data_IF_062970258193
#
_entry.id   IF_062970258193
#
_cell.length_a   1.000
_cell.length_b   1.000
_cell.length_c   1.000
_cell.angle_alpha   90.00
_cell.angle_beta   90.00
_cell.angle_gamma   90.00
#
_symmetry.space_group_name_H-M   'P 1'
#
loop_
_entity.id
_entity.type
_entity.pdbx_description
1 polymer ?
#
# COMPACT_ATOMS: atom_id res chain seq x y z
N UNK A 1 -30.06 20.80 8.81
CA UNK A 1 -29.62 22.00 7.29
C UNK A 1 -28.35 22.04 7.62
N UNK A 2 -27.22 21.36 6.93
CA UNK A 2 -25.92 21.92 7.10
C UNK A 2 -25.86 22.20 5.65
N UNK A 3 -25.66 23.37 5.25
CA UNK A 3 -24.94 23.99 4.06
C UNK A 3 -23.65 23.73 3.92
N UNK A 4 -23.42 22.84 2.64
CA UNK A 4 -21.88 22.22 2.57
C UNK A 4 -21.74 24.08 1.65
N UNK A 5 -20.43 24.49 1.82
CA UNK A 5 -20.41 25.70 0.93
C UNK A 5 -18.71 25.27 -0.03
N UNK A 6 -19.00 25.20 -1.39
CA UNK A 6 -17.74 24.69 -2.04
C UNK A 6 -16.58 25.63 -1.96
N UNK A 7 -15.75 25.56 -0.99
CA UNK A 7 -14.48 26.16 -1.01
C UNK A 7 -13.63 26.22 -2.42
N UNK A 8 -13.60 27.15 -3.11
CA UNK A 8 -13.32 27.61 -4.36
C UNK A 8 -11.81 28.48 -3.98
N UNK A 9 -10.63 27.83 -3.78
CA UNK A 9 -9.31 28.39 -3.45
C UNK A 9 -9.23 29.21 -4.59
N UNK A 10 -9.08 30.31 -4.56
CA UNK A 10 -8.76 31.78 -5.54
C UNK A 10 -7.34 31.47 -5.25
N UNK A 11 -6.58 30.99 -6.37
CA UNK A 11 -5.13 31.31 -5.95
C UNK A 11 -4.61 32.35 -6.30
N UNK A 12 -4.64 33.58 -6.01
CA UNK A 12 -4.14 34.83 -5.83
C UNK A 12 -2.52 34.86 -6.51
N UNK A 13 -2.05 34.80 -7.87
CA UNK A 13 -1.10 34.79 -8.16
C UNK A 13 -0.78 36.62 -7.91
N UNK A 14 0.54 36.78 -6.96
CA UNK A 14 0.86 38.02 -6.77
C UNK A 14 2.04 38.45 -7.40
N UNK A 15 1.66 39.44 -9.19
CA UNK A 15 3.04 39.35 -9.88
C UNK A 15 3.33 40.43 -8.88
N UNK A 16 4.78 40.82 -8.52
CA UNK A 16 5.48 41.82 -8.12
C UNK A 16 5.89 42.14 -9.35
N UNK A 17 5.84 43.46 -9.81
CA UNK A 17 6.40 44.19 -10.39
C UNK A 17 7.57 44.78 -10.43
N UNK A 18 8.53 44.11 -10.86
CA UNK A 18 9.99 44.61 -10.77
C UNK A 18 10.19 45.30 -12.09
N UNK A 19 10.76 46.83 -12.27
CA UNK A 19 10.61 47.46 -13.20
C UNK A 19 11.92 47.35 -13.46
N UNK A 20 12.66 46.63 -14.36
CA UNK A 20 13.97 46.61 -15.06
C UNK A 20 13.66 46.31 -16.32
N UNK A 21 14.43 46.94 -17.37
CA UNK A 21 14.22 46.21 -18.73
C UNK A 21 14.08 44.54 -18.95
N UNK A 22 13.37 44.03 -19.03
CA UNK A 22 13.19 42.92 -18.94
C UNK A 22 12.65 42.24 -20.60
N UNK A 23 13.39 41.47 -21.13
CA UNK A 23 12.93 39.91 -21.72
C UNK A 23 11.80 39.65 -21.09
N UNK A 24 10.80 39.10 -21.27
CA UNK A 24 9.70 38.55 -20.93
C UNK A 24 10.01 36.45 -20.44
N UNK A 25 9.77 35.78 -19.54
CA UNK A 25 10.28 34.54 -19.94
C UNK A 25 10.63 34.12 -21.14
N UNK A 26 11.47 33.07 -21.16
CA UNK A 26 12.24 32.17 -22.18
C UNK A 26 10.57 31.55 -22.26
N UNK A 27 10.91 31.16 -23.17
CA UNK A 27 9.79 29.60 -23.51
C UNK A 27 10.29 28.23 -22.50
N UNK A 28 11.71 28.14 -22.91
CA UNK A 28 12.60 27.16 -21.39
C UNK A 28 11.91 27.87 -20.45
N UNK A 29 12.14 28.79 -19.81
CA UNK A 29 11.70 29.05 -18.20
C UNK A 29 9.79 29.14 -17.78
N UNK A 30 9.48 29.07 -18.91
CA UNK A 30 7.75 28.81 -18.94
C UNK A 30 7.32 27.43 -19.35
N UNK A 31 8.12 26.46 -19.67
CA UNK A 31 7.82 24.99 -19.62
C UNK A 31 8.64 24.93 -18.34
N UNK A 32 9.49 25.16 -17.68
CA UNK A 32 10.02 24.62 -16.49
C UNK A 32 8.87 25.40 -15.12
N UNK A 33 8.85 26.54 -15.43
CA UNK A 33 7.87 26.79 -14.17
C UNK A 33 5.97 25.94 -14.71
N UNK A 34 5.78 25.74 -15.76
CA UNK A 34 4.40 24.37 -15.90
C UNK A 34 4.87 23.24 -15.17
N UNK A 35 5.94 22.87 -15.18
CA UNK A 35 6.31 21.65 -15.20
C UNK A 35 6.60 21.53 -13.52
N UNK A 36 6.73 22.64 -12.71
CA UNK A 36 7.07 22.52 -11.26
C UNK A 36 5.46 22.55 -11.11
N UNK A 37 4.76 23.45 -12.00
CA UNK A 37 3.45 23.45 -11.49
C UNK A 37 2.55 21.98 -10.95
N UNK A 38 2.96 21.54 -12.05
CA UNK A 38 2.27 20.13 -11.91
C UNK A 38 3.00 19.40 -11.41
N UNK A 39 3.92 19.00 -10.87
CA UNK A 39 4.29 18.30 -9.37
C UNK A 39 3.53 19.15 -8.29
N UNK A 40 3.83 20.42 -7.98
CA UNK A 40 2.00 20.67 -6.67
C UNK A 40 1.60 20.20 -6.97
N UNK A 41 1.04 20.20 -8.10
CA UNK A 41 -0.34 19.93 -8.41
C UNK A 41 -0.84 18.18 -8.05
N UNK A 42 0.33 17.48 -8.74
CA UNK A 42 0.41 15.99 -7.98
C UNK A 42 0.82 15.81 -6.92
N UNK A 43 1.34 16.95 -5.57
CA UNK A 43 2.05 16.75 -4.21
C UNK A 43 0.30 16.71 -3.72
N UNK A 44 -0.50 18.17 -3.95
CA UNK A 44 -1.86 18.54 -3.16
C UNK A 44 -2.51 17.27 -3.81
N UNK A 45 -2.81 16.55 -4.94
CA UNK A 45 -3.57 15.62 -5.08
C UNK A 45 -3.08 13.81 -4.32
N UNK A 46 -1.72 13.58 -4.00
CA UNK A 46 -1.37 12.69 -2.95
C UNK A 46 -1.83 12.86 -1.30
N UNK A 47 -1.50 14.44 -1.34
CA UNK A 47 -2.27 14.62 0.11
C UNK A 47 -3.45 14.28 0.73
N UNK A 48 -4.60 14.64 -1.03
CA UNK A 48 -5.86 14.26 -0.57
C UNK A 48 -6.50 13.04 -0.57
N UNK A 49 -5.28 12.11 -1.32
CA UNK A 49 -5.57 10.52 -1.37
C UNK A 49 -5.30 10.01 0.36
N UNK A 50 -4.08 10.40 0.56
CA UNK A 50 -3.76 10.05 1.98
C UNK A 50 -4.58 10.23 3.01
N UNK A 51 -5.45 11.53 2.84
CA UNK A 51 -6.69 12.04 3.80
C UNK A 51 -7.81 11.56 3.62
N UNK A 52 -7.86 10.75 2.37
CA UNK A 52 -8.96 10.17 2.21
C UNK A 52 -9.01 8.42 2.45
N UNK A 53 -7.33 8.19 2.64
CA UNK A 53 -6.88 6.84 2.98
C UNK A 53 -7.46 6.85 4.60
N UNK A 54 -6.53 7.60 5.15
CA UNK A 54 -6.93 7.92 6.84
C UNK A 54 -8.51 8.00 7.20
N UNK A 55 -8.92 8.81 6.86
CA UNK A 55 -10.60 8.70 7.16
C UNK A 55 -11.58 7.30 7.17
N UNK A 56 -11.25 6.26 5.70
CA UNK A 56 -11.56 5.38 5.11
C UNK A 56 -11.42 4.23 6.48
N UNK A 57 -10.49 4.09 6.89
CA UNK A 57 -9.08 3.25 7.78
C UNK A 57 -9.74 3.69 9.09
N UNK A 58 -9.98 4.98 9.76
CA UNK A 58 -10.45 4.98 10.50
C UNK A 58 -12.20 4.74 10.85
N UNK A 59 -13.00 4.98 9.93
CA UNK A 59 -13.81 4.49 10.04
C UNK A 59 -14.12 3.32 10.01
N UNK A 60 -13.56 2.24 9.69
CA UNK A 60 -13.26 0.30 9.25
C UNK A 60 -12.27 0.51 10.32
N UNK A 61 -12.05 0.80 10.80
CA UNK A 61 -11.37 0.73 12.80
C UNK A 61 -12.45 0.56 13.72
N UNK A 62 -12.99 2.06 13.54
CA UNK A 62 -14.69 2.36 14.57
C UNK A 62 -15.35 1.10 14.47
N UNK A 63 -15.76 0.53 12.74
CA UNK A 63 -16.53 -0.36 12.75
C UNK A 63 -15.76 -1.75 13.33
N UNK A 64 -14.97 -1.82 13.69
CA UNK A 64 -13.99 -3.47 13.80
C UNK A 64 -13.84 -3.53 15.37
N UNK A 65 -13.63 -2.29 15.88
CA UNK A 65 -13.83 -2.32 17.24
C UNK A 65 -15.54 -2.06 17.69
N UNK A 66 -16.06 -1.42 17.60
CA UNK A 66 -17.91 -1.47 17.77
C UNK A 66 -18.47 -3.34 17.73
N UNK A 67 -17.86 -4.09 16.23
CA UNK A 67 -18.62 -5.20 16.13
C UNK A 67 -17.45 -5.82 17.05
N UNK A 68 -16.54 -5.85 18.23
CA UNK A 68 -15.73 -6.59 19.05
C UNK A 68 -16.40 -6.53 20.08
N UNK A 69 -17.15 -5.88 20.34
CA UNK A 69 -17.96 -5.57 21.54
C UNK A 69 -19.36 -6.36 21.75
N UNK A 70 -19.71 -7.16 22.43
CA UNK A 70 -21.14 -8.46 22.75
C UNK A 70 -22.47 -7.11 22.33
N UNK A 71 -22.69 -7.73 21.15
CA UNK A 71 -23.99 -6.75 21.24
C UNK A 71 -25.15 -6.51 22.70
N UNK A 72 -24.81 -7.07 23.51
CA UNK A 72 -25.83 -6.58 25.15
C UNK A 72 -25.26 -6.15 25.53
N UNK A 73 -23.66 -5.34 25.38
CA UNK A 73 -22.90 -4.78 25.96
C UNK A 73 -22.60 -3.45 25.76
N UNK A 74 -23.33 -2.86 24.13
CA UNK A 74 -23.24 -2.08 23.59
C UNK A 74 -24.07 -0.82 24.15
N UNK A 75 -23.12 0.48 24.02
CA UNK A 75 -23.92 1.58 23.94
C UNK A 75 -25.00 2.03 23.05
N UNK A 76 -25.93 2.47 23.56
CA UNK A 76 -27.41 3.33 22.27
C UNK A 76 -26.10 4.09 21.11
N UNK A 77 -25.01 4.74 21.49
CA UNK A 77 -24.34 5.63 20.55
C UNK A 77 -23.21 4.53 19.67
N UNK A 78 -22.95 3.26 20.23
CA UNK A 78 -22.15 2.45 19.87
C UNK A 78 -23.33 1.89 18.56
N UNK A 79 -24.32 1.59 18.84
CA UNK A 79 -25.51 0.72 18.13
C UNK A 79 -25.99 1.80 16.78
N UNK A 80 -25.72 3.21 17.32
CA UNK A 80 -26.21 4.14 16.38
C UNK A 80 -24.93 4.40 15.10
N UNK A 81 -24.00 4.70 15.65
CA UNK A 81 -22.12 4.57 15.13
C UNK A 81 -22.60 2.84 14.17
N UNK A 82 -22.59 2.20 14.38
CA UNK A 82 -22.93 0.46 13.66
C UNK A 82 -23.89 0.70 12.66
N UNK A 83 -24.91 1.50 12.91
CA UNK A 83 -26.05 1.53 11.65
C UNK A 83 -25.43 2.69 10.63
N UNK A 84 -24.50 3.60 11.11
CA UNK A 84 -24.28 4.71 10.13
C UNK A 84 -23.21 4.53 9.61
N UNK A 85 -22.10 3.62 9.99
CA UNK A 85 -20.82 3.27 9.79
C UNK A 85 -20.73 2.86 8.36
N UNK A 86 -21.22 1.81 8.45
CA UNK A 86 -21.24 1.05 7.06
C UNK A 86 -21.38 1.94 5.49
N UNK A 87 -22.54 2.63 5.76
CA UNK A 87 -22.49 3.96 4.74
C UNK A 87 -22.02 4.97 4.65
N UNK A 88 -20.91 5.41 5.55
CA UNK A 88 -20.37 6.15 5.54
C UNK A 88 -18.55 5.73 5.08
N UNK A 89 -18.18 4.12 4.98
CA UNK A 89 -17.24 3.62 4.51
C UNK A 89 -17.04 3.47 2.90
N UNK A 90 -18.79 3.24 2.74
CA UNK A 90 -18.41 2.89 1.21
C UNK A 90 -18.62 4.34 0.50
N UNK A 91 -19.35 5.20 1.24
CA UNK A 91 -18.74 6.83 0.53
C UNK A 91 -17.16 7.16 0.49
N UNK A 92 -16.29 6.99 2.11
CA UNK A 92 -15.23 7.35 1.75
C UNK A 92 -14.61 6.73 0.68
N UNK A 93 -14.43 5.00 0.90
CA UNK A 93 -14.27 4.44 -0.04
C UNK A 93 -14.28 4.51 -1.62
N UNK A 94 -15.91 5.27 -2.05
CA UNK A 94 -16.08 6.01 -3.60
C UNK A 94 -14.86 7.09 -3.39
N UNK A 95 -14.93 8.13 -2.49
CA UNK A 95 -13.70 9.05 -2.60
C UNK A 95 -12.76 9.12 -2.57
N UNK A 96 -12.27 7.96 -1.91
CA UNK A 96 -10.52 7.41 -1.82
C UNK A 96 -10.51 6.81 -3.37
N UNK A 97 -11.24 6.14 -4.16
CA UNK A 97 -11.01 5.32 -5.35
C UNK A 97 -10.62 6.73 -6.38
N UNK A 98 -11.71 7.53 -6.28
CA UNK A 98 -11.79 9.00 -7.14
C UNK A 98 -10.36 9.51 -6.90
N UNK A 99 -9.98 9.78 -5.73
CA UNK A 99 -8.65 10.44 -5.42
C UNK A 99 -7.62 9.46 -5.92
N UNK A 100 -7.66 8.44 -5.82
CA UNK A 100 -6.37 7.58 -6.79
C UNK A 100 -6.57 7.45 -7.66
N UNK A 101 -7.35 7.49 -8.69
CA UNK A 101 -7.45 7.84 -10.27
C UNK A 101 -7.18 9.27 -10.56
N UNK A 102 -7.49 10.25 -9.58
CA UNK A 102 -7.07 11.42 -10.49
C UNK A 102 -5.24 11.66 -9.75
N UNK A 103 -4.97 10.96 -9.18
CA UNK A 103 -3.64 10.52 -8.64
C UNK A 103 -2.69 10.08 -10.45
N UNK A 104 -3.46 8.75 -10.21
CA UNK A 104 -2.82 8.14 -11.37
C UNK A 104 -2.95 9.65 -12.75
N UNK A 105 -4.08 9.65 -13.09
CA UNK A 105 -4.07 10.99 -14.54
C UNK A 105 -3.35 11.53 -14.28
N UNK A 106 -2.68 12.74 -13.72
CA UNK A 106 -1.54 13.27 -13.25
C UNK A 106 -0.15 12.71 -12.69
N UNK A 107 -0.26 11.92 -12.44
CA UNK A 107 0.73 11.19 -12.34
C UNK A 107 1.42 10.49 -14.03
N UNK A 108 0.71 10.06 -14.41
CA UNK A 108 0.89 9.36 -16.27
C UNK A 108 1.34 10.65 -16.62
N UNK A 109 0.83 11.85 -16.79
CA UNK A 109 1.20 12.96 -17.86
C UNK A 109 2.84 13.63 -16.92
N UNK A 110 2.73 13.83 -15.74
CA UNK A 110 3.81 14.23 -15.24
C UNK A 110 5.08 13.40 -15.38
N UNK A 111 5.31 11.92 -15.56
CA UNK A 111 6.20 10.88 -15.74
C UNK A 111 6.53 10.94 -17.29
N UNK A 112 5.45 11.00 -18.32
CA UNK A 112 5.72 11.38 -19.59
C UNK A 112 6.51 12.82 -19.68
N UNK A 113 6.39 13.72 -19.34
CA UNK A 113 6.86 15.23 -19.65
C UNK A 113 8.49 14.84 -18.57
N UNK A 114 8.55 14.45 -17.18
CA UNK A 114 9.62 14.66 -16.76
C UNK A 114 10.71 13.62 -17.32
N UNK A 115 10.90 12.10 -17.70
CA UNK A 115 11.42 11.71 -18.63
C UNK A 115 12.06 11.88 -19.93
N UNK A 116 11.10 12.08 -20.36
CA UNK A 116 11.41 13.21 -21.69
C UNK A 116 11.98 14.39 -21.77
N UNK A 117 11.78 15.18 -21.25
CA UNK A 117 12.01 16.81 -21.39
C UNK A 117 12.85 17.49 -20.37
N UNK A 118 12.86 16.77 -18.84
CA UNK A 118 13.19 17.20 -17.69
C UNK A 118 13.96 16.11 -16.84
N UNK A 119 14.83 15.49 -17.49
CA UNK A 119 15.36 13.93 -16.74
C UNK A 119 16.31 14.13 -15.69
N UNK A 120 16.92 15.73 -15.54
CA UNK A 120 18.11 15.95 -14.76
C UNK A 120 16.98 16.96 -13.92
N UNK A 121 16.15 17.19 -13.89
CA UNK A 121 15.32 19.01 -13.05
C UNK A 121 15.21 17.83 -11.57
N UNK A 122 15.39 18.42 -10.75
CA UNK A 122 14.75 18.22 -9.07
C UNK A 122 13.30 18.00 -9.11
N UNK A 123 12.52 18.28 -9.72
CA UNK A 123 11.07 17.76 -9.93
C UNK A 123 10.81 16.65 -10.16
N UNK A 124 11.60 16.48 -11.02
CA UNK A 124 11.66 14.68 -11.65
C UNK A 124 11.95 13.81 -10.54
N UNK A 125 13.24 13.89 -10.29
CA UNK A 125 13.14 13.08 -8.58
C UNK A 125 12.18 13.08 -7.67
N UNK A 126 11.43 13.99 -7.75
CA UNK A 126 10.38 14.75 -6.14
C UNK A 126 9.34 13.61 -6.72
N UNK A 127 9.05 13.45 -8.05
CA UNK A 127 7.40 13.06 -8.82
C UNK A 127 7.63 11.32 -8.60
N UNK A 128 8.82 10.89 -8.90
CA UNK A 128 9.06 9.91 -8.71
C UNK A 128 9.30 8.86 -7.34
N UNK A 129 10.29 10.04 -6.59
CA UNK A 129 9.93 9.46 -5.19
C UNK A 129 8.64 9.43 -4.61
N UNK A 130 7.39 10.09 -4.97
CA UNK A 130 5.87 10.14 -4.53
C UNK A 130 5.24 8.51 -5.55
N UNK A 131 5.90 8.55 -6.63
CA UNK A 131 5.80 6.97 -7.37
C UNK A 131 5.70 5.86 -6.42
N UNK A 132 7.11 5.81 -6.23
CA UNK A 132 7.81 4.97 -4.90
C UNK A 132 7.24 5.01 -3.77
N UNK A 133 6.97 5.73 -3.16
CA UNK A 133 6.16 5.48 -1.81
C UNK A 133 4.56 4.78 -2.32
N UNK A 134 3.87 5.30 -3.48
CA UNK A 134 2.74 4.41 -3.88
C UNK A 134 3.16 3.26 -4.27
N UNK A 135 4.09 3.20 -5.01
CA UNK A 135 4.30 1.36 -5.24
C UNK A 135 4.84 0.72 -3.68
N UNK A 136 5.37 1.42 -3.18
CA UNK A 136 5.82 0.29 -1.76
C UNK A 136 4.55 0.54 -0.72
N UNK A 137 3.31 1.33 -1.02
CA UNK A 137 2.23 1.00 -0.27
C UNK A 137 1.42 -0.15 -0.79
N UNK A 138 1.49 0.08 -2.29
CA UNK A 138 0.66 -1.12 -3.33
C UNK A 138 1.23 -2.45 -2.53
N UNK A 139 2.26 -2.62 -2.80
CA UNK A 139 2.99 -3.64 -2.42
C UNK A 139 3.17 -4.45 -1.14
N UNK A 140 3.01 -3.39 -0.55
CA UNK A 140 2.53 -4.29 1.14
C UNK A 140 1.21 -4.66 1.28
N UNK A 141 0.19 -3.66 0.68
CA UNK A 141 -1.29 -4.40 0.72
C UNK A 141 -1.35 -5.38 -0.56
N UNK A 142 -0.44 -5.44 -1.55
CA UNK A 142 -0.64 -7.18 -1.99
C UNK A 142 -0.18 -8.41 -1.04
N UNK A 143 0.87 -7.79 -0.21
CA UNK A 143 1.22 -9.44 0.19
C UNK A 143 0.56 -9.38 1.86
N UNK A 144 -0.21 -8.24 2.20
CA UNK A 144 -0.90 -8.63 3.33
C UNK A 144 -2.11 -9.29 2.93
N UNK A 145 -2.38 -8.52 2.01
CA UNK A 145 -4.00 -9.15 1.25
C UNK A 145 -3.86 -10.99 1.10
N UNK A 146 -2.83 -11.12 0.30
CA UNK A 146 -2.45 -11.98 -0.60
C UNK A 146 -1.20 -12.78 -0.44
N UNK A 147 -0.04 -12.78 0.53
CA UNK A 147 0.82 -12.94 0.89
C UNK A 147 1.61 -13.33 -0.65
N UNK A 148 1.55 -12.34 -1.61
CA UNK A 148 1.86 -12.50 -3.27
C UNK A 148 3.01 -11.47 -3.26
N UNK A 149 4.03 -12.30 -2.55
CA UNK A 149 5.55 -11.49 -2.83
C UNK A 149 5.93 -11.40 -4.59
N UNK A 150 6.12 -12.18 -4.95
CA UNK A 150 6.44 -11.52 -6.62
C UNK A 150 6.17 -10.71 -6.95
N UNK A 151 4.33 -10.75 -6.89
CA UNK A 151 3.74 -9.49 -7.55
C UNK A 151 3.69 -7.77 -7.28
N UNK A 152 4.04 -8.07 -5.83
CA UNK A 152 4.69 -7.12 -4.64
C UNK A 152 5.79 -6.42 -5.02
N UNK A 153 6.79 -7.68 -5.45
CA UNK A 153 8.62 -7.40 -6.18
C UNK A 153 8.33 -6.74 -7.49
N UNK A 154 7.36 -7.18 -8.27
CA UNK A 154 7.34 -6.86 -9.98
C UNK A 154 6.98 -5.16 -9.66
N UNK A 155 5.74 -4.93 -8.77
CA UNK A 155 5.33 -3.48 -8.33
C UNK A 155 6.62 -2.28 -8.86
N UNK A 156 7.67 -3.02 -7.52
CA UNK A 156 8.71 -2.22 -6.94
C UNK A 156 9.71 -2.00 -7.98
N UNK A 157 9.95 -3.34 -8.96
CA UNK A 157 10.59 -3.32 -9.80
C UNK A 157 10.57 -2.38 -10.84
N UNK A 158 9.35 -2.35 -11.30
CA UNK A 158 8.57 -0.90 -12.26
C UNK A 158 8.83 -0.31 -12.07
N UNK A 159 8.58 0.54 -10.39
CA UNK A 159 9.11 1.84 -10.31
C UNK A 159 10.70 2.14 -9.95
N UNK A 160 11.64 0.60 -9.80
CA UNK A 160 12.81 1.01 -10.14
C UNK A 160 13.51 1.27 -11.11
N UNK A 161 12.65 0.92 -12.27
CA UNK A 161 13.23 1.24 -13.57
C UNK A 161 12.79 2.60 -14.36
N UNK A 162 12.25 2.91 -13.87
CA UNK A 162 12.31 4.67 -14.15
C UNK A 162 13.40 5.38 -13.56
N UNK A 163 14.06 5.06 -12.80
CA UNK A 163 16.05 5.83 -12.10
C UNK A 163 16.67 5.35 -13.09
N UNK A 164 16.59 4.07 -13.05
CA UNK A 164 17.25 3.25 -14.08
C UNK A 164 17.40 3.83 -15.34
N UNK A 165 16.12 4.29 -16.03
CA UNK A 165 16.44 4.88 -17.75
C UNK A 165 16.68 6.45 -17.93
N UNK A 166 17.07 7.02 -16.37
CA UNK A 166 17.30 8.04 -16.40
C UNK A 166 18.77 8.27 -15.79
N UNK A 167 19.50 7.13 -15.63
CA UNK A 167 20.95 6.79 -14.99
C UNK A 167 20.97 7.29 -13.44
N UNK A 168 19.50 7.79 -12.70
CA UNK A 168 19.82 8.06 -11.36
C UNK A 168 19.83 7.09 -10.85
N UNK A 169 20.22 6.99 -9.27
CA UNK A 169 20.60 6.10 -7.93
C UNK A 169 18.50 5.71 -7.51
N UNK A 170 18.37 4.62 -7.53
CA UNK A 170 17.02 4.06 -7.21
C UNK A 170 16.98 4.62 -5.61
N UNK A 171 15.59 5.01 -5.19
CA UNK A 171 15.23 5.59 -4.24
C UNK A 171 15.37 4.58 -3.28
N UNK A 172 15.86 4.85 -2.07
CA UNK A 172 16.20 4.10 -0.63
C UNK A 172 15.51 3.80 -0.54
N UNK A 173 14.31 3.96 -0.02
CA UNK A 173 12.86 3.44 0.53
C UNK A 173 12.70 2.14 0.12
N UNK A 174 12.76 2.13 -1.63
CA UNK A 174 12.16 1.68 -2.60
C UNK A 174 13.23 0.29 -2.45
N UNK A 175 14.22 0.33 -2.43
CA UNK A 175 15.70 -0.25 -2.47
C UNK A 175 15.54 -1.58 -0.94
N UNK A 176 14.95 -0.54 0.07
CA UNK A 176 15.04 -1.27 1.33
C UNK A 176 13.98 -2.10 1.35
N UNK A 177 12.55 -1.72 0.92
CA UNK A 177 11.17 -2.64 0.41
C UNK A 177 11.30 -3.42 -0.41
N UNK A 178 11.90 -3.50 -1.39
CA UNK A 178 12.31 -4.41 -2.27
C UNK A 178 13.15 -6.02 -1.39
N UNK A 179 14.00 -5.85 -0.61
CA UNK A 179 15.27 -6.04 -0.19
C UNK A 179 13.98 -6.83 1.36
N UNK A 180 13.15 -6.52 1.89
CA UNK A 180 12.31 -6.58 2.85
C UNK A 180 11.44 -7.92 2.06
N UNK A 181 10.83 -7.34 1.29
CA UNK A 181 10.11 -8.21 0.46
C UNK A 181 10.62 -10.04 -0.10
N UNK A 182 12.00 -9.70 -0.29
CA UNK A 182 12.62 -10.88 -0.51
C UNK A 182 12.97 -11.60 0.13
N UNK A 183 13.74 -11.00 0.94
CA UNK A 183 13.56 -11.84 2.85
C UNK A 183 12.16 -12.64 3.28
N UNK A 184 11.12 -11.86 3.26
CA UNK A 184 10.04 -12.36 3.72
C UNK A 184 9.12 -13.59 2.76
N UNK A 185 9.57 -13.16 1.57
CA UNK A 185 9.75 -14.33 0.59
C UNK A 185 9.93 -16.00 1.06
N UNK A 186 10.52 -15.74 1.71
CA UNK A 186 11.54 -17.29 2.15
C UNK A 186 11.28 -17.52 3.26
N UNK A 187 10.88 -18.28 4.16
CA UNK A 187 11.20 -18.91 5.28
C UNK A 187 12.34 -19.77 5.85
N UNK A 188 12.97 -18.97 6.83
CA UNK A 188 13.94 -19.48 7.50
C UNK A 188 14.03 -20.32 8.70
N UNK A 189 14.58 -20.96 9.05
CA UNK A 189 14.33 -21.74 10.22
C UNK A 189 14.46 -20.86 11.71
N UNK A 190 14.54 -19.90 11.92
CA UNK A 190 14.83 -19.28 13.05
C UNK A 190 13.73 -18.16 12.86
N UNK A 191 12.88 -17.65 11.82
CA UNK A 191 11.81 -17.05 11.67
C UNK A 191 10.75 -18.00 12.25
N UNK A 192 10.75 -19.56 11.59
CA UNK A 192 9.67 -20.47 11.80
C UNK A 192 9.61 -20.92 12.80
N UNK A 193 10.74 -20.68 14.08
CA UNK A 193 11.25 -21.18 15.09
C UNK A 193 10.52 -20.00 16.39
N UNK A 194 9.55 -19.25 15.85
CA UNK A 194 9.16 -17.88 16.35
C UNK A 194 7.29 -18.12 16.67
N UNK A 195 7.27 -19.49 15.34
CA UNK A 195 5.49 -20.23 16.01
C UNK A 195 5.79 -20.91 17.30
N UNK A 196 4.61 -20.59 17.67
CA UNK A 196 4.12 -21.22 18.93
C UNK A 196 3.04 -22.46 18.72
N UNK A 197 2.56 -23.12 19.56
CA UNK A 197 1.63 -24.03 19.79
C UNK A 197 0.70 -22.77 20.50
N UNK A 198 -0.60 -22.67 20.14
CA UNK A 198 -1.66 -21.96 20.60
C UNK A 198 -1.79 -20.24 20.22
N UNK A 199 -0.81 -19.97 19.16
CA UNK A 199 -0.74 -18.59 18.45
C UNK A 199 -2.03 -18.63 17.68
N UNK A 200 -2.72 -17.36 17.72
CA UNK A 200 -3.40 -17.16 16.51
C UNK A 200 -3.34 -17.03 15.33
N UNK A 201 -3.81 -17.24 13.89
CA UNK A 201 -3.33 -16.92 12.90
C UNK A 201 -3.11 -15.38 12.78
N UNK A 202 -3.19 -14.62 13.22
CA UNK A 202 -2.67 -13.19 13.15
C UNK A 202 -1.64 -13.00 13.63
N UNK A 203 -1.27 -13.59 15.04
CA UNK A 203 0.48 -14.03 15.67
C UNK A 203 1.11 -14.74 14.56
N UNK A 204 0.88 -15.30 14.28
CA UNK A 204 1.73 -16.33 12.96
C UNK A 204 1.66 -15.11 11.59
N UNK A 205 0.86 -14.79 11.38
CA UNK A 205 1.37 -13.34 9.89
C UNK A 205 2.11 -12.72 10.82
N UNK A 206 1.84 -11.96 11.94
CA UNK A 206 2.81 -11.11 12.42
C UNK A 206 4.54 -11.62 12.82
N UNK A 207 4.19 -13.11 12.80
CA UNK A 207 6.02 -13.78 13.79
C UNK A 207 6.43 -13.70 12.05
N UNK A 208 5.68 -14.48 11.67
CA UNK A 208 6.34 -15.19 10.26
C UNK A 208 6.09 -14.65 8.31
N UNK A 209 5.21 -13.69 8.66
CA UNK A 209 4.48 -13.26 7.38
C UNK A 209 3.09 -13.73 6.89
N UNK A 210 2.48 -13.15 5.79
CA UNK A 210 1.89 -13.73 5.26
C UNK A 210 2.09 -14.93 3.82
N UNK A 211 1.27 -16.06 4.25
CA UNK A 211 1.48 -16.82 2.90
C UNK A 211 1.04 -16.89 1.92
N UNK A 212 1.69 -17.07 1.00
CA UNK A 212 0.68 -17.12 -0.54
C UNK A 212 -0.55 -17.29 -0.46
N UNK A 213 -1.32 -16.84 -0.92
CA UNK A 213 -3.28 -17.34 -0.41
C UNK A 213 -3.02 -18.97 -1.20
N UNK A 214 -2.37 -19.33 -2.47
CA UNK A 214 -2.62 -20.64 -3.30
C UNK A 214 -1.83 -21.57 -2.29
N UNK A 215 -1.41 -21.36 -1.17
CA UNK A 215 -0.58 -22.35 -0.01
C UNK A 215 -1.25 -22.51 1.26
N UNK A 216 -2.58 -22.11 0.88
CA UNK A 216 -3.84 -21.87 1.83
C UNK A 216 -4.07 -23.75 1.83
N UNK A 217 -4.15 -24.50 2.15
CA UNK A 217 -5.40 -25.26 2.28
C UNK A 217 -6.07 -26.03 3.66
N UNK A 218 -7.48 -26.16 3.27
CA UNK A 218 -8.42 -26.44 4.35
C UNK A 218 -8.64 -27.60 4.24
N UNK A 219 -8.80 -28.73 5.18
CA UNK A 219 -9.31 -29.86 5.27
C UNK A 219 -9.92 -29.97 6.41
N UNK A 220 -11.74 -30.16 5.57
CA UNK A 220 -12.88 -30.01 6.13
C UNK A 220 -12.97 -30.95 7.19
N UNK A 221 -12.96 -32.01 6.86
CA UNK A 221 -13.20 -33.45 7.08
C UNK A 221 -11.98 -33.37 8.60
N UNK A 222 -11.11 -33.05 8.36
CA UNK A 222 -10.00 -33.37 9.68
C UNK A 222 -10.42 -32.08 10.56
N UNK A 223 -10.85 -30.79 9.82
CA UNK A 223 -10.52 -29.42 10.51
C UNK A 223 -9.82 -28.84 10.85
N UNK A 224 -8.80 -29.05 9.88
CA UNK A 224 -7.61 -28.60 9.79
C UNK A 224 -7.43 -27.68 8.65
N UNK A 225 -6.85 -26.39 8.72
CA UNK A 225 -6.26 -25.64 7.75
C UNK A 225 -4.66 -25.83 7.82
N UNK A 226 -4.17 -25.56 6.89
CA UNK A 226 -2.44 -25.78 6.70
C UNK A 226 -1.77 -24.51 6.01
N UNK A 227 -1.22 -23.58 6.52
CA UNK A 227 -0.27 -22.95 5.94
C UNK A 227 1.19 -23.35 5.43
N UNK A 228 1.37 -23.49 4.18
CA UNK A 228 2.94 -23.95 3.56
C UNK A 228 3.41 -22.33 3.14
N UNK A 229 4.76 -22.32 3.87
CA UNK A 229 5.51 -21.04 3.53
C UNK A 229 7.14 -21.94 2.55
N UNK A 230 7.29 -21.15 2.00
CA UNK A 230 8.59 -21.61 0.69
C UNK A 230 9.80 -21.25 1.51
N UNK A 231 10.60 -22.35 1.28
CA UNK A 231 12.07 -22.32 1.57
C UNK A 231 12.74 -21.97 0.58
N UNK A 232 14.13 -21.08 0.52
CA UNK A 232 15.15 -20.63 -0.63
C UNK A 232 15.78 -21.57 -1.22
N UNK A 233 16.10 -22.85 -0.86
CA UNK A 233 16.17 -23.82 -1.42
C UNK A 233 15.18 -25.17 -1.79
N UNK A 234 14.22 -24.55 -1.70
CA UNK A 234 12.95 -25.52 -2.30
C UNK A 234 11.96 -26.14 -0.65
N UNK A 235 10.90 -26.71 -1.28
CA UNK A 235 10.33 -27.48 -0.11
C UNK A 235 9.57 -26.18 0.37
N UNK A 236 8.85 -26.55 1.58
CA UNK A 236 8.24 -25.97 2.25
C UNK A 236 8.18 -26.30 3.72
N UNK A 237 7.95 -25.57 4.48
CA UNK A 237 7.85 -25.55 6.02
C UNK A 237 6.05 -25.06 6.37
N UNK A 238 5.13 -26.05 7.17
CA UNK A 238 4.09 -25.79 7.42
C UNK A 238 3.75 -25.59 8.83
N UNK A 239 2.58 -24.79 8.96
CA UNK A 239 1.98 -24.36 10.08
C UNK A 239 0.73 -25.27 9.95
N UNK A 240 0.04 -25.62 11.19
CA UNK A 240 -1.25 -26.36 11.00
C UNK A 240 -1.90 -25.93 12.21
N UNK A 241 -3.19 -25.25 11.13
CA UNK A 241 -4.27 -24.50 12.68
C UNK A 241 -5.55 -25.25 12.76
N UNK A 242 -6.49 -25.43 13.44
CA UNK A 242 -7.65 -25.99 14.25
C UNK A 242 -8.59 -25.26 13.81
N UNK A 243 -9.86 -25.12 13.02
CA UNK A 243 -10.17 -24.48 12.58
C UNK A 243 -11.52 -24.41 13.43
N UNK A 244 -11.74 -25.23 14.43
CA UNK A 244 -12.76 -25.07 15.57
C UNK A 244 -11.96 -23.71 16.50
N UNK A 245 -10.80 -23.52 16.50
CA UNK A 245 -10.58 -22.37 17.29
C UNK A 245 -9.52 -21.51 16.78
N UNK A 246 -8.93 -21.68 15.56
CA UNK A 246 -8.21 -20.65 14.22
C UNK A 246 -6.65 -21.12 15.46
N UNK A 247 -6.17 -21.68 15.78
CA UNK A 247 -4.79 -22.01 16.49
C UNK A 247 -3.90 -22.76 16.29
N UNK A 248 -2.72 -22.61 15.90
CA UNK A 248 -1.90 -23.77 15.93
C UNK A 248 -1.65 -24.93 16.83
N UNK A 249 -2.14 -26.20 16.73
CA UNK A 249 -1.45 -27.15 17.07
C UNK A 249 -0.66 -28.58 16.82
N UNK A 250 -0.23 -27.90 15.72
CA UNK A 250 1.49 -28.19 14.82
C UNK A 250 1.96 -27.72 14.10
N UNK A 251 3.64 -27.69 13.84
CA UNK A 251 4.25 -27.29 12.91
C UNK A 251 5.29 -28.06 12.71
N UNK A 252 5.57 -28.11 11.36
CA UNK A 252 6.95 -28.74 10.42
C UNK A 252 7.58 -28.02 9.44
N UNK A 253 8.68 -27.84 9.86
CA UNK A 253 9.85 -27.11 8.92
C UNK A 253 9.83 -28.09 7.71
N UNK A 254 9.84 -29.38 7.45
CA UNK A 254 10.52 -29.66 6.47
C UNK A 254 9.39 -30.74 6.35
N UNK A 255 8.45 -30.37 5.22
CA UNK A 255 7.05 -30.61 4.96
C UNK A 255 7.07 -31.30 3.52
N UNK A 256 7.89 -32.26 3.50
CA UNK A 256 8.70 -33.30 2.27
C UNK A 256 7.83 -33.46 1.22
N UNK A 257 6.45 -33.44 1.68
CA UNK A 257 5.29 -34.25 0.94
C UNK A 257 4.50 -33.36 0.44
N UNK A 258 4.45 -31.76 0.63
CA UNK A 258 3.64 -31.21 0.14
C UNK A 258 4.23 -29.85 -1.02
N UNK A 259 3.30 -30.32 -1.95
CA UNK A 259 3.60 -29.44 -3.38
C UNK A 259 3.24 -27.67 -2.98
N UNK A 260 4.23 -26.69 -2.83
CA UNK A 260 4.41 -25.82 -2.61
C UNK A 260 3.90 -25.12 -3.86
N UNK A 261 3.28 -24.01 -4.05
CA UNK A 261 2.94 -23.15 -5.43
C UNK A 261 3.73 -21.87 -5.41
N UNK A 262 4.59 -21.59 -6.85
CA UNK A 262 5.52 -20.43 -6.50
C UNK A 262 4.30 -19.31 -6.84
N UNK A 263 4.87 -18.14 -6.10
CA UNK A 263 3.99 -17.10 -6.16
C UNK A 263 4.60 -16.82 -7.48
#
# INVERSE_FOLDING_TARGET
>A
RSRFLPYGIAILVVFGLVSGCSRGPSEEELAQAAFEEQLATLQQQYEVLEQARTDLAASEGMLADIEAIKERDRSEEQIAELEALPAAIVEQGTARDAAYDAVQATLADFLNIALNDFPEHPATVQGLNLYSDEAILIAAETVAKAGDYKKAMNQLDSASSYYDSIDLPSYQPLVDKMAELDDMRFITQERFDLVKKNMTMDEVKEAIGVPYYQNIQVDEKRKVETWLYRKREGGAAAVYFKTTNNKVYNKNFEAVKVKVVED
#
